data_IF_990331035163
#
_entry.id   IF_990331035163
#
_cell.length_a   1.000
_cell.length_b   1.000
_cell.length_c   1.000
_cell.angle_alpha   90.00
_cell.angle_beta   90.00
_cell.angle_gamma   90.00
#
_symmetry.space_group_name_H-M   'P 1'
#
loop_
_entity.id
_entity.type
_entity.pdbx_description
1 polymer ?
#
# COMPACT_ATOMS: atom_id res chain seq x y z
N UNK A 1 28.77 72.91 -48.79
CA UNK A 1 29.61 72.75 -47.86
C UNK A 1 28.94 72.79 -46.73
N UNK A 2 29.10 71.91 -45.94
CA UNK A 2 28.84 71.11 -44.64
C UNK A 2 28.33 70.04 -44.19
N UNK A 3 29.48 69.05 -43.28
CA UNK A 3 29.60 67.61 -43.35
C UNK A 3 28.25 67.58 -41.93
N UNK A 4 27.82 67.01 -41.61
CA UNK A 4 27.61 66.44 -40.23
C UNK A 4 27.67 65.05 -39.99
N UNK A 5 28.03 65.05 -39.23
CA UNK A 5 28.52 63.35 -38.55
C UNK A 5 27.40 62.95 -38.14
N UNK A 6 26.81 61.68 -38.22
CA UNK A 6 25.98 61.09 -37.36
C UNK A 6 26.77 59.98 -36.40
N UNK A 7 26.08 60.27 -35.15
CA UNK A 7 26.99 59.41 -34.48
C UNK A 7 25.97 57.97 -33.85
N UNK A 8 26.68 56.85 -34.01
CA UNK A 8 25.51 55.52 -33.76
C UNK A 8 25.82 55.37 -32.54
N UNK A 9 24.92 55.11 -31.28
CA UNK A 9 24.76 54.80 -30.10
C UNK A 9 24.70 53.01 -30.21
N UNK A 10 25.51 52.35 -29.93
CA UNK A 10 25.31 50.88 -29.78
C UNK A 10 24.28 50.78 -28.45
N UNK A 11 23.65 50.11 -27.99
CA UNK A 11 22.35 49.85 -27.24
C UNK A 11 22.77 48.47 -27.28
N UNK A 12 23.84 47.63 -26.07
CA UNK A 12 23.87 46.90 -25.95
C UNK A 12 22.85 46.54 -24.65
N UNK A 13 22.29 45.49 -25.21
CA UNK A 13 21.40 44.86 -24.08
C UNK A 13 22.28 43.54 -23.14
N UNK A 14 22.48 43.87 -21.98
CA UNK A 14 22.61 42.90 -21.06
C UNK A 14 21.50 41.78 -21.11
N UNK A 15 21.69 40.70 -21.75
CA UNK A 15 20.52 39.75 -20.47
C UNK A 15 21.02 38.83 -19.24
N UNK A 16 20.68 39.19 -18.29
CA UNK A 16 20.57 38.62 -17.07
C UNK A 16 20.07 37.22 -16.57
N UNK A 17 20.37 36.18 -17.33
CA UNK A 17 20.20 34.66 -17.17
C UNK A 17 19.87 34.50 -15.72
N UNK A 18 18.74 35.03 -15.13
CA UNK A 18 18.64 34.08 -14.23
C UNK A 18 18.74 32.13 -14.02
N UNK A 19 19.67 31.78 -13.42
CA UNK A 19 19.94 30.78 -13.37
C UNK A 19 19.34 30.06 -12.21
N UNK A 20 18.13 29.78 -12.43
CA UNK A 20 17.01 28.94 -11.49
C UNK A 20 18.04 27.65 -10.61
N UNK A 21 18.27 27.48 -9.52
CA UNK A 21 19.64 26.92 -8.90
C UNK A 21 17.93 26.01 -8.30
N UNK A 22 17.73 24.53 -8.91
CA UNK A 22 16.42 23.47 -8.65
C UNK A 22 17.34 23.04 -7.93
N UNK A 23 17.23 23.25 -6.51
CA UNK A 23 17.86 22.47 -5.25
C UNK A 23 16.94 21.08 -4.93
N UNK A 24 17.66 19.98 -5.56
CA UNK A 24 17.50 18.43 -5.46
C UNK A 24 16.22 18.05 -3.96
N UNK A 25 14.97 18.20 -4.06
CA UNK A 25 14.19 17.65 -2.98
C UNK A 25 14.82 16.73 -2.25
N UNK A 26 14.90 16.77 -0.67
CA UNK A 26 15.72 16.09 0.40
C UNK A 26 15.06 14.63 -0.15
N UNK A 27 16.36 14.05 -0.18
CA UNK A 27 16.15 12.25 -0.21
C UNK A 27 14.95 11.79 1.27
N UNK A 28 14.27 11.10 0.80
CA UNK A 28 13.53 10.43 2.48
C UNK A 28 14.33 10.04 3.54
N UNK A 29 14.64 10.69 4.71
CA UNK A 29 15.34 10.03 5.97
C UNK A 29 15.10 8.26 5.70
N UNK A 30 16.35 7.55 5.64
CA UNK A 30 16.34 6.08 5.70
C UNK A 30 16.15 5.83 7.11
N UNK A 31 14.94 5.31 7.46
CA UNK A 31 14.37 4.92 9.14
C UNK A 31 15.99 4.13 9.07
N UNK A 32 16.69 3.91 10.90
CA UNK A 32 17.52 2.93 10.81
C UNK A 32 16.89 1.63 11.06
N UNK A 33 17.62 0.50 10.70
CA UNK A 33 17.75 -0.79 10.60
C UNK A 33 16.74 -1.68 12.01
N UNK A 34 16.86 -1.10 12.93
CA UNK A 34 16.12 -1.50 13.86
C UNK A 34 15.05 -1.08 13.97
N UNK A 35 14.49 -0.02 13.51
CA UNK A 35 13.56 0.50 13.49
C UNK A 35 12.38 -0.61 12.05
N UNK A 36 13.16 -0.94 11.26
CA UNK A 36 12.22 -1.50 10.24
C UNK A 36 11.80 -2.99 11.01
N UNK A 37 12.96 -3.62 11.42
CA UNK A 37 12.39 -4.84 12.06
C UNK A 37 11.06 -4.22 13.07
N UNK A 38 11.09 -3.66 13.76
CA UNK A 38 10.29 -2.99 14.87
C UNK A 38 8.67 -3.12 13.95
N UNK A 39 8.76 -2.09 13.14
CA UNK A 39 7.63 -2.03 12.25
C UNK A 39 7.19 -3.04 11.01
N UNK A 40 7.95 -4.26 11.35
CA UNK A 40 7.46 -5.56 10.41
C UNK A 40 7.32 -6.10 11.27
N UNK A 41 7.61 -6.38 12.37
CA UNK A 41 6.78 -7.15 13.72
C UNK A 41 5.28 -6.77 14.30
N UNK A 42 5.33 -5.58 14.28
CA UNK A 42 4.20 -4.46 14.40
C UNK A 42 3.16 -4.84 13.45
N UNK A 43 3.57 -4.70 12.06
CA UNK A 43 2.70 -5.22 11.06
C UNK A 43 2.20 -6.46 10.76
N UNK A 44 3.10 -7.69 11.09
CA UNK A 44 2.41 -9.13 11.17
C UNK A 44 2.02 -9.07 12.10
N UNK A 45 1.87 -8.43 13.01
CA UNK A 45 1.27 -8.88 14.68
C UNK A 45 -0.63 -8.32 13.96
N UNK A 46 -0.76 -6.67 13.08
CA UNK A 46 -1.58 -6.04 12.31
C UNK A 46 -2.17 -7.24 11.96
N UNK A 47 -1.85 -7.89 10.50
CA UNK A 47 -2.27 -8.99 9.77
C UNK A 47 -2.55 -10.27 10.74
N UNK A 48 -2.04 -10.72 11.40
CA UNK A 48 -2.40 -11.81 12.49
C UNK A 48 -3.77 -10.99 13.31
N UNK A 49 -3.95 -9.60 13.25
CA UNK A 49 -5.45 -9.43 14.23
C UNK A 49 -6.73 -8.95 12.72
N UNK A 50 -6.04 -8.76 12.19
CA UNK A 50 -7.50 -8.77 10.89
C UNK A 50 -7.54 -10.36 10.28
N UNK A 51 -6.97 -11.42 10.63
CA UNK A 51 -6.96 -12.54 10.60
C UNK A 51 -7.80 -12.85 11.05
N UNK A 52 -7.65 -12.18 12.82
CA UNK A 52 -8.55 -13.10 13.74
C UNK A 52 -9.89 -12.53 13.24
N UNK A 53 -10.21 -11.51 12.84
CA UNK A 53 -11.32 -11.02 13.07
C UNK A 53 -12.50 -11.78 12.38
N UNK A 54 -11.90 -13.19 10.77
CA UNK A 54 -12.52 -13.97 10.25
C UNK A 54 -13.14 -15.16 11.16
N UNK A 55 -12.16 -15.26 11.84
CA UNK A 55 -12.25 -16.24 12.96
C UNK A 55 -12.80 -16.31 14.41
N UNK A 56 -13.00 -15.15 14.77
CA UNK A 56 -13.87 -14.57 15.43
C UNK A 56 -15.00 -14.45 15.13
N UNK A 57 -15.54 -14.43 13.86
CA UNK A 57 -16.67 -13.95 13.50
C UNK A 57 -16.86 -12.26 13.62
N UNK A 58 -15.79 -11.38 13.81
CA UNK A 58 -16.01 -9.94 14.06
C UNK A 58 -15.70 -9.14 12.88
N UNK A 59 -17.01 -8.94 12.55
CA UNK A 59 -17.51 -8.23 11.27
C UNK A 59 -16.89 -6.88 11.04
N UNK A 60 -17.41 -6.04 12.63
CA UNK A 60 -16.79 -4.48 13.22
C UNK A 60 -15.55 -4.33 13.24
N UNK A 61 -14.84 -5.63 13.98
CA UNK A 61 -13.11 -5.37 14.15
C UNK A 61 -12.56 -5.31 12.63
N UNK A 62 -13.11 -6.35 11.77
CA UNK A 62 -12.58 -6.79 10.40
C UNK A 62 -12.60 -5.19 9.52
N UNK A 63 -13.64 -4.16 9.77
CA UNK A 63 -13.96 -3.02 9.02
C UNK A 63 -12.91 -2.24 9.86
N UNK A 64 -12.55 -2.05 10.93
CA UNK A 64 -11.06 -0.94 11.36
C UNK A 64 -10.04 -1.65 10.96
N UNK A 65 -9.67 -2.39 10.39
CA UNK A 65 -8.15 -2.68 9.41
C UNK A 65 -8.46 -2.27 8.07
N UNK A 66 -9.78 -2.10 7.70
CA UNK A 66 -9.38 -1.62 5.99
C UNK A 66 -9.53 0.15 5.91
N UNK A 67 -8.79 0.41 5.02
CA UNK A 67 -8.93 2.26 4.95
C UNK A 67 -9.66 2.78 4.67
N UNK A 68 -10.11 4.14 4.73
CA UNK A 68 -11.37 4.93 3.74
C UNK A 68 -11.44 4.26 2.19
N UNK A 69 -10.13 4.43 1.82
CA UNK A 69 -9.86 4.63 0.40
C UNK A 69 -9.60 3.49 -0.51
N UNK A 70 -9.71 2.51 0.81
CA UNK A 70 -8.60 0.76 0.41
C UNK A 70 -9.43 0.18 -1.01
N UNK A 71 -8.85 -0.43 -1.98
CA UNK A 71 -9.18 -1.16 -2.96
C UNK A 71 -8.75 -2.57 -3.15
N UNK A 72 -10.11 -2.89 -2.79
CA UNK A 72 -9.70 -4.88 -3.03
C UNK A 72 -9.78 -5.48 -4.10
N UNK A 73 -9.08 -5.84 -4.70
CA UNK A 73 -9.06 -7.10 -6.12
C UNK A 73 -9.94 -8.42 -5.54
N UNK A 74 -10.38 -8.96 -6.05
CA UNK A 74 -11.54 -9.96 -5.86
C UNK A 74 -12.24 -10.05 -7.28
N UNK A 75 -10.82 -11.36 -7.96
CA UNK A 75 -11.25 -12.19 -8.90
C UNK A 75 -10.96 -10.88 -10.02
N UNK A 76 -12.64 -10.84 -11.05
CA UNK A 76 -12.57 -9.26 -11.85
C UNK A 76 -12.91 -8.29 -11.68
N UNK A 77 -13.76 -8.28 -10.26
CA UNK A 77 -14.03 -6.95 -9.66
C UNK A 77 -12.77 -6.10 -8.51
N UNK A 78 -13.61 -4.88 -8.95
CA UNK A 78 -12.74 -3.95 -7.88
C UNK A 78 -13.49 -3.61 -7.12
N UNK A 79 -13.47 -3.26 -5.48
CA UNK A 79 -14.34 -2.87 -4.85
C UNK A 79 -13.46 -1.41 -4.06
N UNK A 80 -13.94 -0.50 -4.22
CA UNK A 80 -13.33 0.64 -3.75
C UNK A 80 -13.73 1.35 -3.02
N UNK A 81 -12.91 1.64 -1.78
CA UNK A 81 -13.60 2.43 -0.26
C UNK A 81 -13.66 1.19 0.66
N UNK A 82 -13.64 1.59 1.97
CA UNK A 82 -14.48 0.51 3.13
C UNK A 82 -15.95 0.38 2.94
N UNK A 83 -16.94 0.73 2.48
CA UNK A 83 -18.01 0.74 2.26
C UNK A 83 -18.32 -0.35 1.18
N UNK A 84 -17.92 -0.71 -0.02
CA UNK A 84 -17.80 -1.47 -0.77
C UNK A 84 -17.00 -2.67 -0.58
N UNK A 85 -15.87 -2.67 -0.01
CA UNK A 85 -15.36 -4.00 0.70
C UNK A 85 -16.27 -4.37 1.85
N UNK A 86 -16.98 -3.52 3.00
CA UNK A 86 -17.32 -4.35 3.73
C UNK A 86 -18.54 -5.03 3.10
N UNK A 87 -19.46 -4.16 2.05
CA UNK A 87 -20.85 -4.99 1.58
C UNK A 87 -20.45 -6.21 1.00
N UNK A 88 -19.82 -6.69 0.18
CA UNK A 88 -18.86 -7.51 -0.54
C UNK A 88 -18.35 -8.43 0.44
N UNK A 89 -17.74 -8.19 1.36
CA UNK A 89 -17.00 -9.14 2.48
C UNK A 89 -17.97 -9.57 3.86
N UNK A 90 -18.84 -8.68 3.61
CA UNK A 90 -20.43 -9.42 5.31
C UNK A 90 -20.47 -10.76 4.95
N UNK A 91 -20.73 -11.20 3.88
CA UNK A 91 -21.57 -12.52 3.93
C UNK A 91 -20.21 -13.77 4.70
N UNK A 92 -18.96 -13.64 4.48
CA UNK A 92 -18.26 -14.04 4.84
C UNK A 92 -18.15 -14.25 6.33
N UNK A 93 -18.95 -13.75 6.92
CA UNK A 93 -18.92 -13.86 8.19
C UNK A 93 -20.51 -13.98 8.96
N UNK A 94 -21.27 -14.07 8.18
CA UNK A 94 -23.00 -14.78 8.44
C UNK A 94 -23.26 -15.82 9.14
N UNK A 95 -22.09 -16.91 8.92
CA UNK A 95 -21.75 -18.05 9.28
C UNK A 95 -21.08 -18.86 10.55
N UNK A 96 -21.09 -19.02 11.68
CA UNK A 96 -20.66 -19.79 13.05
C UNK A 96 -19.04 -19.89 12.69
N UNK A 97 -19.02 -20.78 11.39
CA UNK A 97 -17.58 -21.16 11.31
C UNK A 97 -17.15 -20.26 9.54
N UNK A 98 -15.76 -19.65 10.44
CA UNK A 98 -14.66 -19.39 8.92
C UNK A 98 -14.96 -19.87 7.90
N UNK A 99 -14.61 -19.74 6.92
CA UNK A 99 -15.40 -20.39 4.98
C UNK A 99 -13.41 -20.35 4.84
N UNK A 100 -12.37 -19.15 5.49
CA UNK A 100 -11.27 -19.31 4.93
C UNK A 100 -10.55 -18.71 6.23
N UNK A 101 -9.09 -19.17 6.82
CA UNK A 101 -8.06 -18.53 7.34
C UNK A 101 -7.10 -18.09 6.58
N UNK A 102 -6.21 -17.10 7.17
CA UNK A 102 -4.78 -16.74 6.35
C UNK A 102 -3.76 -16.41 7.58
N UNK A 103 -2.76 -16.25 7.28
CA UNK A 103 -1.45 -16.05 8.02
C UNK A 103 -0.25 -14.82 7.32
N UNK A 104 0.18 -14.33 7.48
CA UNK A 104 1.21 -13.94 6.89
C UNK A 104 2.71 -14.24 7.24
N UNK A 105 3.24 -15.53 6.08
CA UNK A 105 4.53 -15.58 5.62
C UNK A 105 5.30 -14.88 5.59
N UNK A 106 5.46 -13.90 4.70
CA UNK A 106 6.16 -12.79 4.89
C UNK A 106 5.64 -11.13 5.03
N UNK A 107 7.15 -10.63 5.56
CA UNK A 107 6.70 -8.91 5.51
C UNK A 107 7.32 -8.21 5.47
N UNK A 108 7.09 -6.86 4.93
CA UNK A 108 8.46 -5.90 4.34
C UNK A 108 7.46 -4.65 4.76
N UNK A 109 8.75 -3.57 5.01
CA UNK A 109 8.14 -2.41 5.15
C UNK A 109 9.13 -1.54 4.45
N UNK A 110 8.92 -0.44 3.92
CA UNK A 110 9.28 0.36 2.98
C UNK A 110 10.17 1.02 4.28
N UNK A 111 11.51 1.50 3.38
CA UNK A 111 12.78 2.60 4.23
C UNK A 111 11.81 4.16 5.04
N UNK A 112 10.80 4.88 4.32
CA UNK A 112 10.10 5.28 4.75
C UNK A 112 9.05 4.85 6.23
N UNK A 113 9.00 3.97 6.44
CA UNK A 113 8.76 3.49 7.22
C UNK A 113 6.83 3.85 7.77
N UNK A 114 6.28 3.59 6.17
CA UNK A 114 4.69 4.45 6.26
C UNK A 114 4.07 3.32 5.57
N UNK A 115 4.66 2.63 4.99
CA UNK A 115 4.02 1.26 3.85
C UNK A 115 4.89 -0.04 4.04
N UNK A 116 3.86 -0.97 4.02
CA UNK A 116 4.20 -2.49 4.16
C UNK A 116 3.53 -3.10 3.02
N UNK A 117 4.08 -4.27 2.89
CA UNK A 117 3.49 -5.33 2.51
C UNK A 117 3.54 -6.65 3.33
N UNK A 118 2.31 -7.64 3.31
CA UNK A 118 2.15 -8.61 3.61
C UNK A 118 1.65 -9.65 3.08
N UNK A 119 2.25 -10.52 2.69
CA UNK A 119 1.41 -12.04 1.77
C UNK A 119 1.94 -13.57 3.00
N UNK A 120 0.81 -14.19 2.53
CA UNK A 120 1.07 -15.78 3.14
C UNK A 120 -0.15 -16.65 2.37
N UNK A 121 -0.34 -18.00 2.93
CA UNK A 121 -1.06 -18.91 1.98
C UNK A 121 -2.23 -18.23 2.90
N UNK A 122 -3.61 -18.74 2.15
CA UNK A 122 -5.07 -18.46 2.67
C UNK A 122 -5.32 -20.31 2.49
N UNK A 123 -6.33 -20.59 3.75
CA UNK A 123 -6.46 -22.12 3.79
C UNK A 123 -7.94 -21.94 4.14
N UNK A 124 -8.61 -22.99 3.53
CA UNK A 124 -10.04 -23.48 3.82
C UNK A 124 -9.99 -24.64 4.98
N UNK A 125 -11.53 -25.08 4.59
CA UNK A 125 -11.73 -25.75 5.87
C UNK A 125 -10.93 -27.28 5.75
N UNK A 126 -10.11 -27.89 6.41
CA UNK A 126 -9.71 -29.08 5.95
C UNK A 126 -7.86 -28.98 5.92
N UNK A 127 -7.49 -27.89 6.09
CA UNK A 127 -6.11 -27.00 5.60
C UNK A 127 -6.23 -27.02 3.99
N UNK A 128 -7.10 -27.04 3.35
CA UNK A 128 -7.10 -27.09 2.14
C UNK A 128 -6.60 -25.86 1.47
N UNK A 129 -5.70 -25.99 0.43
CA UNK A 129 -5.37 -24.10 -0.09
C UNK A 129 -6.05 -23.68 -0.84
N UNK A 130 -6.82 -22.58 -0.74
CA UNK A 130 -7.42 -21.85 -1.40
C UNK A 130 -6.22 -21.03 -2.47
N UNK A 131 -5.08 -20.86 -1.68
CA UNK A 131 -4.56 -19.86 -2.78
C UNK A 131 -3.10 -18.78 -1.81
N UNK A 132 -2.59 -17.56 -2.10
CA UNK A 132 -2.30 -16.61 -1.02
C UNK A 132 -2.97 -15.58 -1.56
N UNK A 133 -2.60 -14.53 -0.47
CA UNK A 133 -3.04 -13.25 -0.39
C UNK A 133 -2.07 -12.64 -0.27
N UNK A 134 -1.67 -11.11 -0.27
CA UNK A 134 -1.53 -9.67 -0.55
C UNK A 134 -2.21 -8.60 -0.18
N UNK A 135 -1.56 -8.12 1.03
CA UNK A 135 -2.31 -6.52 1.44
C UNK A 135 -0.84 -5.76 1.76
N UNK A 136 -1.66 -4.41 1.19
CA UNK A 136 -0.68 -3.26 1.44
C UNK A 136 -1.26 -2.90 2.55
N UNK A 137 -0.46 -2.30 3.88
CA UNK A 137 -0.50 -1.40 4.99
C UNK A 137 0.04 -0.32 4.39
N UNK A 138 -1.12 0.81 4.75
CA UNK A 138 -0.47 2.16 5.06
C UNK A 138 -0.54 2.87 6.76
N UNK A 139 0.64 3.15 6.86
CA UNK A 139 0.26 3.45 8.37
C UNK A 139 -0.14 5.05 8.26
N UNK A 140 -1.40 5.55 9.21
CA UNK A 140 -2.19 6.04 9.12
C UNK A 140 -2.13 7.30 9.64
N UNK A 141 -2.24 8.94 9.43
CA UNK A 141 -2.28 9.73 10.76
C UNK A 141 -2.32 9.67 11.91
N UNK A 142 -3.24 8.45 12.37
CA UNK A 142 -3.71 8.51 13.76
C UNK A 142 -2.31 7.70 14.00
N UNK A 143 -1.36 6.81 13.79
CA UNK A 143 -0.55 6.13 13.62
C UNK A 143 -1.29 4.66 13.43
N UNK A 144 -1.85 4.16 13.42
CA UNK A 144 -2.46 2.62 12.99
C UNK A 144 -2.74 2.37 11.48
N UNK A 145 -1.77 0.83 11.40
CA UNK A 145 -2.02 0.33 10.31
C UNK A 145 -3.43 -0.33 9.46
N UNK A 146 -3.61 0.29 8.42
CA UNK A 146 -5.15 -0.19 7.56
C UNK A 146 -4.33 -0.77 6.46
N UNK A 147 -5.04 -1.30 5.85
CA UNK A 147 -5.10 -1.93 4.32
C UNK A 147 -5.04 -1.03 3.59
N UNK A 148 -4.78 -0.84 2.56
CA UNK A 148 -4.91 0.21 1.29
C UNK A 148 -5.25 0.11 -0.03
N UNK A 149 -4.43 -1.20 -0.01
CA UNK A 149 -4.96 -2.35 -1.34
C UNK A 149 -4.53 -4.29 -1.09
N UNK A 150 -5.75 -4.69 -1.30
CA UNK A 150 -5.53 -6.08 -0.85
C UNK A 150 -6.10 -7.35 -2.35
N UNK A 151 -5.56 -8.14 -2.41
CA UNK A 151 -5.52 -9.27 -3.54
C UNK A 151 -5.55 -10.78 -2.81
N UNK A 152 -6.36 -11.44 -3.40
CA UNK A 152 -6.62 -12.98 -3.25
C UNK A 152 -6.24 -13.57 -4.48
N UNK A 153 -5.38 -14.43 -4.75
CA UNK A 153 -4.75 -15.12 -5.86
C UNK A 153 -5.39 -16.70 -5.80
N UNK A 154 -5.50 -17.64 -6.56
CA UNK A 154 -6.08 -18.69 -6.62
C UNK A 154 -4.78 -19.50 -6.51
N UNK A 155 -4.84 -20.24 -6.27
CA UNK A 155 -3.65 -21.42 -6.31
C UNK A 155 -3.53 -21.84 -7.64
N UNK A 156 -2.27 -21.60 -8.33
CA UNK A 156 -1.63 -21.78 -9.75
C UNK A 156 -1.86 -23.03 -9.89
N UNK A 157 -2.55 -23.51 -11.03
CA UNK A 157 -2.80 -25.29 -11.47
C UNK A 157 -1.64 -25.24 -11.69
N UNK A 158 -0.46 -25.32 -10.97
CA UNK A 158 1.05 -25.60 -11.68
C UNK A 158 0.93 -27.04 -11.57
N UNK A 159 1.39 -27.58 -12.80
CA UNK A 159 1.82 -28.94 -13.17
C UNK A 159 2.08 -29.21 -12.13
N UNK A 160 1.65 -30.69 -11.94
CA UNK A 160 2.36 -31.75 -11.60
C UNK A 160 3.21 -32.32 -12.50
N UNK A 161 4.97 -31.81 -11.65
CA UNK A 161 5.78 -32.22 -13.02
C UNK A 161 5.35 -33.58 -12.41
N UNK A 162 6.01 -34.13 -13.82
CA UNK A 162 6.30 -35.41 -14.21
C UNK A 162 6.77 -35.99 -13.35
#
# INVERSE_FOLDING_TARGET
MKLARALLLAAGVLAEGCARTTTPAPEPAKAPAADLAALEAEVRNTENAFARTMAQRDFTAFQGFVSADAVFLSGKDVLRGRPAVAAAWQAYFDGTVAPFAWQPDSVSVLASGDLALSAGPVTGPNDASFGRFSSVWRRESDGRWRIVFDEGEAPCPCRATP
#
